data_IF_807681921431
#
_entry.id   IF_807681921431
#
_cell.length_a   1.000
_cell.length_b   1.000
_cell.length_c   1.000
_cell.angle_alpha   90.00
_cell.angle_beta   90.00
_cell.angle_gamma   90.00
#
_symmetry.space_group_name_H-M   'P 1'
#
loop_
_entity.id
_entity.type
_entity.pdbx_description
1 polymer ?
#
# COMPACT_ATOMS: atom_id res chain seq x y z
N UNK A 1 15.68 -17.21 3.78
CA UNK A 1 15.79 -15.79 3.39
C UNK A 1 15.79 -15.27 2.12
N UNK A 2 14.76 -15.55 1.64
CA UNK A 2 14.81 -14.84 0.25
C UNK A 2 13.54 -14.07 0.09
N UNK A 3 14.50 -12.90 -0.23
CA UNK A 3 13.56 -11.59 -0.60
C UNK A 3 13.11 -11.95 -2.23
N UNK A 4 11.67 -12.17 -1.77
CA UNK A 4 10.53 -11.96 -3.05
C UNK A 4 10.25 -10.68 -3.63
N UNK A 5 11.13 -10.35 -4.35
CA UNK A 5 10.81 -9.24 -5.32
C UNK A 5 10.41 -10.22 -6.54
N UNK A 6 8.92 -9.86 -7.02
CA UNK A 6 8.21 -9.83 -7.73
C UNK A 6 8.92 -9.89 -8.53
N UNK A 7 9.28 -10.65 -10.06
CA UNK A 7 9.44 -10.47 -11.11
C UNK A 7 9.10 -10.16 -12.44
N UNK A 8 9.06 -8.57 -13.42
CA UNK A 8 8.85 -8.73 -14.32
C UNK A 8 7.66 -9.22 -15.02
N UNK A 9 6.57 -9.28 -14.96
CA UNK A 9 5.76 -9.61 -16.27
C UNK A 9 6.21 -8.78 -17.35
N UNK A 10 6.28 -9.13 -18.30
CA UNK A 10 7.04 -8.39 -19.27
C UNK A 10 6.34 -7.95 -21.01
N UNK A 11 5.82 -7.50 -20.32
CA UNK A 11 4.63 -6.67 -21.37
C UNK A 11 5.60 -5.08 -21.73
N UNK A 12 6.10 -4.57 -23.03
CA UNK A 12 6.48 -3.19 -23.29
C UNK A 12 7.58 -2.80 -22.50
N UNK A 13 8.43 -3.07 -22.80
CA UNK A 13 10.02 -2.70 -22.17
C UNK A 13 10.35 -1.14 -22.63
N UNK A 14 9.54 -0.03 -22.37
CA UNK A 14 9.38 1.06 -22.88
C UNK A 14 8.67 2.58 -22.09
N UNK A 15 8.04 2.20 -21.67
CA UNK A 15 7.03 2.84 -21.01
C UNK A 15 7.53 3.17 -19.52
N UNK A 16 7.59 1.93 -19.09
CA UNK A 16 7.86 1.74 -17.72
C UNK A 16 9.39 2.76 -16.93
N UNK A 17 10.14 3.14 -17.89
CA UNK A 17 12.07 3.79 -17.68
C UNK A 17 11.23 5.12 -16.78
N UNK A 18 10.03 5.91 -17.57
CA UNK A 18 9.64 7.13 -17.25
C UNK A 18 9.06 6.90 -15.94
N UNK A 19 8.31 5.49 -15.49
CA UNK A 19 7.60 5.61 -13.91
C UNK A 19 8.57 5.39 -13.17
N UNK A 20 9.78 4.19 -12.84
CA UNK A 20 10.91 3.86 -12.43
C UNK A 20 11.97 5.22 -12.05
N UNK A 21 11.58 6.21 -12.77
CA UNK A 21 12.61 7.51 -12.47
C UNK A 21 12.03 8.51 -11.64
N UNK A 22 10.78 7.90 -11.45
CA UNK A 22 9.89 8.89 -10.24
C UNK A 22 9.54 8.42 -9.27
N UNK A 23 10.83 7.37 -8.59
CA UNK A 23 11.13 7.41 -7.09
C UNK A 23 12.47 8.76 -6.63
N UNK A 24 12.73 9.45 -8.00
CA UNK A 24 13.43 10.91 -7.40
C UNK A 24 12.41 11.84 -6.71
N UNK A 25 11.60 12.05 -6.97
CA UNK A 25 10.97 13.18 -6.31
C UNK A 25 10.36 13.21 -4.63
N UNK A 26 11.77 13.42 -4.06
CA UNK A 26 12.25 13.72 -2.75
C UNK A 26 11.63 14.67 -2.54
N UNK A 27 10.12 14.71 -2.62
CA UNK A 27 9.12 16.15 -1.79
C UNK A 27 9.64 15.67 -0.41
N UNK A 28 10.75 16.08 -0.10
CA UNK A 28 10.86 16.87 1.51
C UNK A 28 9.50 17.97 2.04
N UNK A 29 8.04 17.25 1.66
CA UNK A 29 7.25 17.96 1.88
C UNK A 29 6.81 17.59 3.57
N UNK A 30 7.12 19.07 4.41
CA UNK A 30 7.06 20.04 5.50
C UNK A 30 6.93 19.03 6.85
N UNK A 31 8.09 19.40 7.04
CA UNK A 31 7.89 18.56 8.58
C UNK A 31 6.60 19.13 9.31
N UNK A 32 5.76 17.91 9.36
CA UNK A 32 4.45 18.61 10.26
C UNK A 32 5.45 18.40 11.94
N UNK A 33 5.27 20.02 12.46
CA UNK A 33 5.75 19.99 13.37
C UNK A 33 4.81 19.19 15.11
N UNK A 34 4.03 18.31 14.01
CA UNK A 34 3.05 18.15 15.42
C UNK A 34 3.46 16.43 15.09
N UNK A 35 3.57 15.74 16.44
CA UNK A 35 3.58 14.33 16.32
C UNK A 35 2.43 14.03 16.45
N UNK A 36 1.63 13.13 15.32
CA UNK A 36 0.14 12.62 15.28
C UNK A 36 0.08 12.21 16.77
N UNK A 37 -1.29 12.10 16.94
CA UNK A 37 -2.03 10.98 18.37
C UNK A 37 -2.37 9.67 17.86
N UNK A 38 -1.92 8.75 19.39
CA UNK A 38 -2.53 7.65 18.58
C UNK A 38 -4.14 7.05 18.35
N UNK A 39 -4.65 8.01 18.43
CA UNK A 39 -5.78 8.08 17.71
C UNK A 39 -5.61 8.33 16.01
N UNK A 40 -5.44 9.43 15.91
CA UNK A 40 -4.94 9.34 14.25
C UNK A 40 -3.95 8.65 14.04
N UNK A 41 -3.21 7.67 14.07
CA UNK A 41 -1.84 6.51 13.48
C UNK A 41 -3.52 5.61 13.78
N UNK A 42 -3.95 5.18 14.51
CA UNK A 42 -5.34 4.16 14.73
C UNK A 42 -5.90 4.27 13.21
N UNK A 43 -6.24 5.51 13.53
CA UNK A 43 -7.57 6.10 11.97
C UNK A 43 -6.91 5.43 10.95
N UNK A 44 -5.51 6.32 10.39
CA UNK A 44 -4.81 6.06 9.37
C UNK A 44 -4.59 4.22 8.89
N UNK A 45 -4.18 3.55 9.96
CA UNK A 45 -4.42 2.05 10.06
C UNK A 45 -5.76 1.35 9.39
N UNK A 46 -7.03 1.47 10.27
CA UNK A 46 -8.03 0.94 9.90
C UNK A 46 -8.53 2.08 8.59
N UNK A 47 -7.84 2.84 8.01
CA UNK A 47 -8.42 3.58 6.77
C UNK A 47 -7.62 2.68 5.52
N UNK A 48 -6.47 2.75 6.12
CA UNK A 48 -5.60 1.79 5.02
C UNK A 48 -6.14 0.56 4.57
N UNK A 49 -6.73 -0.39 5.89
CA UNK A 49 -7.22 -1.48 5.77
C UNK A 49 -8.37 -1.65 4.60
N UNK A 50 -9.69 -0.64 5.49
CA UNK A 50 -10.06 -0.52 4.64
C UNK A 50 -10.36 -0.56 2.90
N UNK A 51 -9.32 0.71 2.58
CA UNK A 51 -9.11 1.01 1.29
C UNK A 51 -8.22 0.19 0.46
N UNK A 52 -7.52 -0.92 1.41
CA UNK A 52 -7.06 -2.65 0.86
C UNK A 52 -8.26 -3.14 0.51
N UNK A 53 -9.66 -3.04 1.25
CA UNK A 53 -10.66 -4.20 0.66
C UNK A 53 -11.41 -3.69 -0.57
N UNK A 54 -11.18 -2.74 -1.36
CA UNK A 54 -11.58 -1.86 -2.23
C UNK A 54 -11.08 -2.39 -3.67
N UNK A 55 -9.84 -3.07 -3.31
CA UNK A 55 -9.46 -3.95 -4.47
C UNK A 55 -9.89 -5.14 -5.08
N UNK A 56 -10.74 -5.39 -6.27
CA UNK A 56 -11.26 -6.26 -6.72
C UNK A 56 -10.54 -7.49 -6.79
N UNK A 57 -9.21 -7.38 -6.89
CA UNK A 57 -8.13 -8.50 -7.15
C UNK A 57 -7.45 -9.19 -6.31
N UNK A 58 -8.00 -10.37 -5.41
CA UNK A 58 -7.10 -10.89 -4.20
C UNK A 58 -5.92 -11.03 -3.98
N UNK A 59 -5.02 -10.40 -5.35
CA UNK A 59 -3.80 -10.41 -4.25
C UNK A 59 -2.84 -9.12 -4.28
N UNK A 60 -4.02 -8.22 -4.59
CA UNK A 60 -3.53 -6.82 -4.44
C UNK A 60 -4.06 -6.62 -2.93
N UNK A 61 -5.63 -6.79 -2.74
CA UNK A 61 -6.06 -6.76 -1.50
C UNK A 61 -5.36 -7.25 -0.54
N UNK A 62 -4.93 -8.89 -0.37
CA UNK A 62 -3.81 -9.27 0.17
C UNK A 62 -2.43 -8.39 0.76
N UNK A 63 -1.75 -8.49 -0.68
CA UNK A 63 -0.99 -7.59 -0.74
C UNK A 63 -1.10 -6.08 0.30
N UNK A 64 -1.66 -5.45 -0.24
CA UNK A 64 -1.87 -3.90 0.31
C UNK A 64 -1.67 -4.46 1.92
N UNK A 65 -3.32 -5.44 2.40
CA UNK A 65 -3.49 -5.48 3.78
C UNK A 65 -2.41 -6.17 4.64
N UNK A 66 -1.48 -7.04 4.08
CA UNK A 66 -0.09 -7.17 4.50
C UNK A 66 1.17 -6.12 4.35
N UNK A 67 1.27 -5.71 3.53
CA UNK A 67 1.80 -4.46 3.38
C UNK A 67 1.95 -3.59 4.72
N UNK A 68 0.58 -3.11 4.86
CA UNK A 68 0.41 -2.32 5.81
C UNK A 68 0.36 -2.76 7.13
N UNK A 69 0.03 -3.89 7.35
CA UNK A 69 0.08 -4.30 8.65
C UNK A 69 1.82 -4.31 8.80
N UNK A 70 2.77 -4.93 8.16
CA UNK A 70 4.09 -4.80 8.55
C UNK A 70 4.91 -3.20 8.46
N UNK A 71 4.48 -2.37 7.90
CA UNK A 71 4.75 -0.88 7.54
C UNK A 71 4.44 -0.97 9.48
N UNK A 72 2.89 -0.96 9.86
CA UNK A 72 3.00 -0.78 10.92
C UNK A 72 3.88 -1.17 12.09
N UNK A 73 3.97 -2.65 11.73
CA UNK A 73 5.29 -3.11 12.68
C UNK A 73 6.61 -3.00 12.63
N UNK A 74 7.04 -2.20 11.79
CA UNK A 74 8.35 -1.80 11.42
C UNK A 74 8.42 -0.82 12.28
N UNK A 75 7.19 0.20 12.05
CA UNK A 75 7.46 1.77 12.64
C UNK A 75 6.89 1.54 13.76
N UNK A 76 6.27 0.92 14.36
CA UNK A 76 6.07 0.63 16.05
C UNK A 76 6.98 0.44 16.79
N UNK A 77 8.56 0.80 16.87
CA UNK A 77 9.85 1.18 17.77
C UNK A 77 10.08 2.21 17.07
N UNK A 78 9.58 3.14 16.58
CA UNK A 78 9.70 4.99 16.48
C UNK A 78 9.65 5.04 17.45
N UNK A 79 10.78 6.09 18.69
CA UNK A 79 10.30 6.52 19.34
C UNK A 79 10.42 8.02 19.19
N UNK A 80 11.60 8.82 17.64
CA UNK A 80 11.57 10.02 18.02
C UNK A 80 10.22 10.83 17.03
N UNK A 81 9.92 11.66 17.63
CA UNK A 81 8.80 12.50 17.22
C UNK A 81 8.59 12.55 15.89
N UNK A 82 9.96 13.12 14.95
CA UNK A 82 10.70 13.62 14.04
C UNK A 82 9.90 12.40 13.21
N UNK A 83 10.62 11.05 12.98
CA UNK A 83 10.55 10.23 12.31
C UNK A 83 9.12 9.61 12.55
N UNK A 84 8.03 9.73 13.78
CA UNK A 84 6.72 9.30 13.82
C UNK A 84 6.35 10.71 12.70
N UNK A 85 6.50 11.30 12.58
CA UNK A 85 5.74 12.95 11.53
C UNK A 85 5.71 12.24 10.69
N UNK A 86 7.51 11.79 9.77
CA UNK A 86 7.50 11.56 8.69
C UNK A 86 6.57 10.50 8.15
N UNK A 87 7.13 9.48 8.98
CA UNK A 87 6.01 8.37 8.60
C UNK A 87 4.60 8.30 8.86
N UNK A 88 4.00 8.66 9.04
CA UNK A 88 2.49 9.37 9.22
C UNK A 88 2.34 10.33 7.80
N UNK A 89 2.66 10.94 7.98
CA UNK A 89 2.79 11.85 6.42
C UNK A 89 2.96 10.85 5.40
N UNK A 90 4.07 10.18 5.08
CA UNK A 90 4.34 8.85 4.41
C UNK A 90 2.77 7.85 4.31
N UNK A 91 2.50 7.70 5.52
CA UNK A 91 0.97 6.80 5.23
C UNK A 91 0.11 6.91 5.16
N UNK A 92 -0.22 8.51 4.92
CA UNK A 92 -1.19 9.53 4.58
C UNK A 92 -1.43 9.52 3.06
N UNK A 93 0.12 9.57 2.24
CA UNK A 93 0.01 9.59 0.71
C UNK A 93 0.02 8.21 -0.07
N UNK A 94 0.70 7.54 1.08
CA UNK A 94 0.15 5.66 0.45
C UNK A 94 -1.45 5.24 0.53
N UNK A 95 -2.45 5.93 1.45
CA UNK A 95 -3.28 6.26 1.21
C UNK A 95 -4.12 6.65 0.59
N UNK A 96 -3.70 7.88 -0.14
CA UNK A 96 -3.83 8.27 -1.24
C UNK A 96 -4.01 7.55 -2.64
N UNK A 97 -2.55 7.33 -2.36
CA UNK A 97 -2.17 6.04 -3.74
C UNK A 97 -3.22 4.44 -3.58
N UNK A 98 -3.58 4.30 -2.68
CA UNK A 98 -4.28 2.78 -2.20
C UNK A 98 -5.54 3.09 -2.99
N UNK A 99 -6.41 4.34 -2.50
CA UNK A 99 -7.68 4.99 -3.00
C UNK A 99 -7.71 4.85 -4.37
N UNK A 100 -6.80 5.29 -4.91
CA UNK A 100 -6.40 5.95 -6.88
C UNK A 100 -6.13 4.77 -7.68
N UNK A 101 -5.14 3.90 -6.66
CA UNK A 101 -5.27 2.88 -7.55
C UNK A 101 -6.70 1.38 -7.30
N UNK A 102 -7.17 1.30 -6.55
CA UNK A 102 -8.80 0.99 -6.42
C UNK A 102 -9.62 0.99 -7.19
N UNK A 103 -9.84 2.41 -7.47
CA UNK A 103 -10.45 2.63 -8.54
C UNK A 103 -10.03 1.98 -10.24
N UNK A 104 -8.84 2.67 -10.27
CA UNK A 104 -7.91 1.98 -11.58
C UNK A 104 -8.24 0.25 -11.47
N UNK A 105 -7.88 -0.03 -10.62
CA UNK A 105 -8.10 -1.56 -10.96
C UNK A 105 -9.56 -2.42 -10.69
N UNK A 106 -10.52 -1.34 -10.02
CA UNK A 106 -12.16 -1.40 -10.62
C UNK A 106 -12.53 -1.47 -12.02
N UNK A 107 -11.71 -0.80 -12.76
CA UNK A 107 -12.13 -0.31 -14.56
C UNK A 107 -11.63 -1.46 -15.13
N UNK A 108 -10.43 -2.36 -14.67
CA UNK A 108 -9.90 -3.68 -15.31
C UNK A 108 -10.45 -4.78 -14.55
N UNK A 109 -11.20 -4.63 -13.58
CA UNK A 109 -11.79 -5.85 -13.12
C UNK A 109 -12.51 -7.50 -13.96
N UNK A 110 -11.59 -8.86 -13.76
CA UNK A 110 -11.66 -9.65 -14.36
C UNK A 110 -13.03 -10.15 -13.92
N UNK A 111 -13.76 -10.79 -14.82
CA UNK A 111 -15.44 -11.29 -14.36
C UNK A 111 -14.83 -12.81 -13.69
N UNK A 112 -13.79 -13.31 -14.02
CA UNK A 112 -12.91 -14.81 -13.28
C UNK A 112 -12.31 -13.70 -12.00
N UNK A 113 -13.09 -14.47 -11.02
CA UNK A 113 -12.57 -14.99 -9.29
C UNK A 113 -11.19 -15.44 -8.95
N UNK A 114 -10.25 -14.81 -8.55
CA UNK A 114 -9.27 -15.87 -8.12
C UNK A 114 -8.99 -17.03 -7.48
N UNK A 115 -8.57 -18.07 -8.30
CA UNK A 115 -8.86 -19.56 -7.37
C UNK A 115 -8.54 -19.48 -6.36
N UNK A 116 -7.77 -18.89 -5.88
CA UNK A 116 -7.53 -18.13 -4.10
C UNK A 116 -9.24 -17.88 -3.18
N UNK A 117 -9.96 -17.21 -4.32
CA UNK A 117 -11.18 -17.03 -3.71
C UNK A 117 -12.69 -17.63 -3.70
N UNK A 118 -12.09 -19.26 -4.78
CA UNK A 118 -13.15 -19.99 -4.66
C UNK A 118 -12.86 -20.69 -3.23
N UNK A 119 -14.21 -20.66 -2.49
CA UNK A 119 -14.39 -21.68 -1.42
C UNK A 119 -14.15 -23.00 -1.90
N UNK A 120 -12.93 -23.85 -1.37
CA UNK A 120 -12.43 -25.21 -1.55
C UNK A 120 -13.97 -25.69 -1.54
N UNK A 121 -14.63 -26.30 -2.48
CA UNK A 121 -16.24 -27.06 -2.45
C UNK A 121 -15.63 -28.22 -1.54
N UNK A 122 -16.48 -28.18 -0.53
CA UNK A 122 -16.14 -29.58 0.74
C UNK A 122 -16.53 -30.71 -0.60
N UNK A 123 -14.84 -31.78 -0.65
CA UNK A 123 -15.01 -32.84 -1.60
C UNK A 123 -15.72 -33.99 -1.01
#
# INVERSE_FOLDING_TARGET
MIFLDLPSIHISSLTLYSVLYLEGAMSAAASSSATPSAAQVLSLFRSLLRAAREFPDYNIREYTKRRTIDSFRHNATLSDPSQISTAFAHGKSQLAVVKRQAVVYSLYDSPLRSVMELQQVPF
#
